data_IF_530237284032
#
_entry.id   IF_530237284032
#
_cell.length_a   1.000
_cell.length_b   1.000
_cell.length_c   1.000
_cell.angle_alpha   90.00
_cell.angle_beta   90.00
_cell.angle_gamma   90.00
#
_symmetry.space_group_name_H-M   'P 1'
#
loop_
_entity.id
_entity.type
_entity.pdbx_description
1 polymer ?
#
# COMPACT_ATOMS: atom_id res chain seq x y z
N UNK A 1 25.47 -16.73 -3.91
CA UNK A 1 24.50 -17.01 -5.32
C UNK A 1 24.44 -17.95 -5.77
N UNK A 2 23.27 -18.94 -5.26
CA UNK A 2 23.75 -20.04 -6.44
C UNK A 2 21.92 -19.85 -6.94
N UNK A 3 22.05 -19.83 -7.81
CA UNK A 3 20.41 -18.92 -8.31
C UNK A 3 20.34 -19.98 -9.52
N UNK A 4 19.63 -21.26 -9.40
CA UNK A 4 19.29 -22.34 -10.06
C UNK A 4 18.21 -22.04 -10.94
N UNK A 5 18.53 -20.94 -12.09
CA UNK A 5 17.52 -20.53 -12.97
C UNK A 5 16.81 -21.83 -13.32
N UNK A 6 16.06 -21.70 -14.61
CA UNK A 6 15.42 -22.73 -15.61
C UNK A 6 14.64 -22.16 -16.32
N UNK A 7 15.02 -21.72 -17.41
CA UNK A 7 14.88 -21.04 -18.48
C UNK A 7 14.14 -21.90 -19.68
N UNK A 8 12.95 -21.66 -20.22
CA UNK A 8 12.48 -22.84 -21.06
C UNK A 8 11.71 -21.77 -22.13
N UNK A 9 12.37 -21.97 -23.14
CA UNK A 9 11.47 -20.58 -24.19
C UNK A 9 10.94 -21.63 -25.01
N UNK A 10 9.22 -21.48 -25.49
CA UNK A 10 8.91 -22.29 -26.49
C UNK A 10 8.69 -21.72 -27.86
N UNK A 11 9.23 -22.33 -28.91
CA UNK A 11 8.87 -21.90 -30.01
C UNK A 11 8.29 -23.03 -31.02
N UNK A 12 6.67 -23.26 -31.47
CA UNK A 12 6.02 -23.39 -32.39
C UNK A 12 6.08 -25.24 -32.66
N UNK A 13 7.10 -26.03 -31.81
CA UNK A 13 6.77 -27.53 -32.23
C UNK A 13 7.22 -28.22 -31.15
N UNK A 14 6.20 -28.63 -30.23
CA UNK A 14 7.05 -29.56 -29.09
C UNK A 14 7.18 -29.94 -28.25
N UNK A 15 9.04 -29.40 -28.12
CA UNK A 15 9.90 -29.75 -27.13
C UNK A 15 9.79 -28.60 -26.35
N UNK A 16 10.13 -29.51 -25.16
CA UNK A 16 10.23 -28.90 -23.91
C UNK A 16 12.00 -28.79 -23.33
N UNK A 17 12.32 -28.19 -22.52
CA UNK A 17 13.81 -28.02 -22.22
C UNK A 17 14.15 -27.71 -20.98
N UNK A 18 14.90 -28.66 -20.44
CA UNK A 18 15.09 -27.96 -18.63
C UNK A 18 17.13 -27.35 -19.10
N UNK A 19 17.13 -26.11 -18.33
CA UNK A 19 18.38 -25.43 -18.56
C UNK A 19 18.81 -25.76 -16.59
N UNK A 20 19.79 -26.74 -16.47
CA UNK A 20 20.39 -26.42 -15.31
C UNK A 20 21.64 -25.80 -14.62
N UNK A 21 21.90 -25.24 -13.88
CA UNK A 21 23.36 -24.78 -13.37
C UNK A 21 23.63 -24.11 -12.17
N UNK A 22 24.74 -25.15 -11.53
CA UNK A 22 25.33 -24.58 -10.42
C UNK A 22 26.36 -23.32 -9.89
N UNK A 23 25.99 -22.59 -11.21
CA UNK A 23 26.73 -21.10 -11.34
C UNK A 23 28.44 -21.80 -11.40
N UNK A 24 28.62 -22.68 -11.41
CA UNK A 24 30.33 -23.04 -11.66
C UNK A 24 30.75 -23.09 -12.94
N UNK A 25 30.31 -21.97 -13.59
CA UNK A 25 30.70 -21.39 -14.81
C UNK A 25 30.10 -22.47 -16.01
N UNK A 26 29.42 -23.28 -15.94
CA UNK A 26 28.50 -24.49 -16.90
C UNK A 26 27.20 -24.51 -16.65
N UNK A 27 26.32 -24.87 -17.35
CA UNK A 27 25.37 -25.46 -17.64
C UNK A 27 25.14 -26.57 -18.38
N UNK A 28 23.60 -27.43 -18.18
CA UNK A 28 23.31 -28.16 -18.86
C UNK A 28 21.80 -27.67 -19.31
N UNK A 29 21.62 -28.56 -20.17
CA UNK A 29 20.67 -28.16 -21.36
C UNK A 29 19.93 -29.61 -21.70
N UNK A 30 18.57 -29.98 -20.81
CA UNK A 30 18.29 -31.59 -21.95
C UNK A 30 16.97 -31.21 -22.58
N UNK A 31 15.84 -32.37 -23.20
CA UNK A 31 14.86 -32.51 -23.38
C UNK A 31 13.85 -32.60 -22.32
N UNK A 32 12.89 -32.07 -21.62
CA UNK A 32 12.09 -32.55 -20.85
C UNK A 32 11.15 -33.18 -20.82
N UNK A 33 11.47 -34.60 -20.28
CA UNK A 33 10.34 -35.61 -20.82
C UNK A 33 9.73 -36.28 -19.51
N UNK A 34 9.82 -35.90 -18.17
CA UNK A 34 9.21 -36.17 -16.63
C UNK A 34 8.82 -34.91 -16.40
N UNK A 35 8.85 -33.72 -16.20
CA UNK A 35 7.88 -32.88 -15.93
C UNK A 35 6.11 -32.90 -15.88
N UNK A 36 5.25 -31.67 -15.68
CA UNK A 36 4.13 -31.84 -16.10
C UNK A 36 4.12 -30.44 -17.19
N UNK A 37 3.41 -30.85 -18.03
CA UNK A 37 3.50 -30.34 -19.64
C UNK A 37 2.86 -28.42 -19.35
N UNK A 38 3.64 -27.70 -18.96
CA UNK A 38 3.26 -26.16 -18.51
C UNK A 38 2.51 -25.37 -19.87
N UNK A 39 2.54 -25.95 -20.90
CA UNK A 39 1.75 -25.56 -21.90
C UNK A 39 2.84 -24.46 -22.64
N UNK A 40 2.57 -23.15 -21.96
CA UNK A 40 3.26 -21.90 -22.66
C UNK A 40 4.11 -21.54 -21.19
N UNK A 41 5.32 -20.88 -21.33
CA UNK A 41 5.88 -20.33 -20.22
C UNK A 41 7.38 -20.92 -19.68
N UNK A 42 7.85 -20.66 -18.82
CA UNK A 42 8.80 -21.14 -18.02
C UNK A 42 8.35 -21.17 -16.25
N UNK A 43 9.19 -22.52 -15.79
CA UNK A 43 9.34 -23.02 -14.67
C UNK A 43 10.68 -22.31 -14.48
N UNK A 44 10.52 -21.85 -12.73
CA UNK A 44 12.14 -21.70 -12.17
C UNK A 44 12.23 -22.23 -10.94
N UNK A 45 12.80 -23.36 -10.72
CA UNK A 45 13.57 -24.28 -9.90
C UNK A 45 14.44 -23.49 -8.81
N UNK A 46 14.31 -22.66 -8.07
CA UNK A 46 14.90 -22.46 -7.42
C UNK A 46 15.87 -23.31 -6.32
N UNK A 47 16.84 -24.11 -6.25
CA UNK A 47 17.19 -24.67 -4.97
C UNK A 47 18.26 -23.61 -3.97
N UNK A 48 17.37 -23.53 -2.63
CA UNK A 48 17.67 -22.28 -2.20
C UNK A 48 19.15 -23.22 -0.93
N UNK A 49 19.53 -22.54 -0.67
CA UNK A 49 21.02 -22.68 0.23
C UNK A 49 20.16 -22.92 1.55
N UNK A 50 20.88 -23.70 2.57
CA UNK A 50 21.04 -24.23 3.77
C UNK A 50 20.04 -22.79 4.77
N UNK A 51 21.19 -22.44 4.48
CA UNK A 51 20.95 -20.63 4.89
C UNK A 51 20.08 -19.63 4.97
N UNK A 52 19.72 -20.31 3.72
CA UNK A 52 18.40 -19.14 2.80
C UNK A 52 16.71 -19.76 3.27
N UNK A 53 16.65 -20.58 4.17
CA UNK A 53 15.51 -21.35 4.41
C UNK A 53 14.33 -19.75 4.99
N UNK A 54 14.62 -18.89 5.19
CA UNK A 54 13.81 -17.83 5.71
C UNK A 54 12.68 -17.67 3.92
N UNK A 55 13.23 -17.75 3.04
CA UNK A 55 12.62 -17.20 1.79
C UNK A 55 11.55 -18.57 1.51
N UNK A 56 11.43 -19.37 2.21
CA UNK A 56 10.22 -20.85 2.52
C UNK A 56 9.08 -20.11 3.40
N UNK A 57 9.30 -19.36 3.72
CA UNK A 57 8.42 -18.78 4.79
C UNK A 57 7.06 -17.94 3.95
N UNK A 58 6.09 -18.33 4.11
CA UNK A 58 4.92 -17.41 3.38
C UNK A 58 5.21 -16.03 3.49
N UNK A 59 5.11 -15.41 4.95
CA UNK A 59 5.57 -13.74 5.11
C UNK A 59 6.42 -13.58 4.55
N UNK A 60 7.35 -14.59 4.67
CA UNK A 60 8.25 -13.45 3.80
C UNK A 60 8.33 -13.32 2.52
N UNK A 61 7.56 -14.16 1.71
CA UNK A 61 7.26 -13.78 0.17
C UNK A 61 6.30 -13.07 0.20
N UNK A 62 5.47 -12.93 0.57
CA UNK A 62 4.20 -11.81 0.71
C UNK A 62 5.07 -10.67 0.76
N UNK A 63 5.70 -10.43 1.75
CA UNK A 63 6.51 -9.32 2.06
C UNK A 63 6.91 -8.52 0.73
N UNK A 64 8.03 -9.69 0.12
CA UNK A 64 8.99 -9.36 -0.63
C UNK A 64 8.05 -8.75 -2.08
N UNK A 65 6.96 -9.65 -2.72
CA UNK A 65 6.17 -9.16 -3.49
C UNK A 65 5.43 -7.59 -2.94
N UNK A 66 4.78 -7.51 -1.82
CA UNK A 66 4.50 -6.35 -1.73
C UNK A 66 5.75 -5.20 -1.24
N UNK A 67 6.83 -5.33 -1.48
CA UNK A 67 7.86 -4.40 -1.43
C UNK A 67 8.05 -4.20 -2.59
N UNK A 68 8.52 -5.07 -3.66
CA UNK A 68 9.10 -4.73 -4.82
C UNK A 68 8.14 -4.85 -6.26
N UNK A 69 7.19 -6.16 -6.42
CA UNK A 69 6.44 -6.29 -7.08
C UNK A 69 4.80 -6.29 -6.89
N UNK A 70 4.36 -5.21 -6.41
CA UNK A 70 2.84 -4.75 -5.72
C UNK A 70 2.46 -4.10 -7.04
N UNK A 71 3.10 -3.86 -7.66
CA UNK A 71 2.67 -3.01 -8.95
C UNK A 71 3.12 -2.99 -10.58
N UNK A 72 3.40 -4.41 -10.65
CA UNK A 72 3.96 -5.03 -11.77
C UNK A 72 2.08 -5.72 -12.30
N UNK A 73 2.59 -4.99 -13.81
CA UNK A 73 1.31 -5.55 -14.54
C UNK A 73 0.87 -6.75 -14.37
N UNK A 74 1.34 -7.94 -14.20
CA UNK A 74 0.42 -9.33 -14.24
C UNK A 74 0.38 -9.92 -12.76
N UNK A 75 -0.44 -11.09 -12.67
CA UNK A 75 -1.53 -11.31 -11.56
C UNK A 75 0.27 -11.98 -10.92
N UNK A 76 0.54 -11.79 -9.79
CA UNK A 76 1.41 -12.93 -9.02
C UNK A 76 0.18 -13.30 -8.13
N UNK A 77 0.03 -14.78 -8.00
CA UNK A 77 -0.21 -15.61 -7.00
C UNK A 77 0.87 -16.44 -6.67
N UNK A 78 0.42 -16.60 -4.49
CA UNK A 78 1.52 -17.19 -3.86
C UNK A 78 0.63 -18.46 -3.77
N UNK A 79 1.42 -19.86 -3.79
CA UNK A 79 0.40 -21.26 -2.79
C UNK A 79 0.92 -20.83 -1.58
N UNK A 80 -0.73 -20.39 -1.14
CA UNK A 80 -0.85 -20.37 0.49
C UNK A 80 -1.73 -20.74 1.18
N UNK A 81 -1.20 -21.43 2.45
CA UNK A 81 -1.82 -22.22 3.39
C UNK A 81 -3.29 -21.70 4.13
N UNK A 82 -4.38 -22.47 3.82
CA UNK A 82 -5.66 -22.23 5.13
C UNK A 82 -6.46 -22.90 5.96
N UNK A 83 -6.48 -22.51 6.92
CA UNK A 83 -6.90 -23.45 7.88
C UNK A 83 -8.65 -23.34 7.89
N UNK A 84 -9.50 -24.40 7.37
CA UNK A 84 -10.85 -24.22 7.44
C UNK A 84 -11.15 -25.50 8.46
N UNK A 85 -12.05 -24.83 9.44
CA UNK A 85 -12.87 -25.80 9.99
C UNK A 85 -13.77 -26.35 9.30
N UNK A 86 -13.33 -27.63 9.39
CA UNK A 86 -14.50 -28.92 8.84
C UNK A 86 -14.93 -29.59 10.09
N UNK A 87 -16.25 -29.35 9.83
CA UNK A 87 -17.46 -29.99 10.65
C UNK A 87 -17.26 -31.76 10.72
N UNK A 88 -16.83 -32.43 11.31
CA UNK A 88 -16.55 -33.73 11.16
C UNK A 88 -18.09 -34.79 12.25
N UNK A 89 -18.63 -35.61 11.32
CA UNK A 89 -19.60 -36.13 13.06
C UNK A 89 -18.95 -36.91 13.58
N UNK A 90 -19.09 -36.94 15.33
CA UNK A 90 -18.37 -38.08 15.91
C UNK A 90 -19.11 -39.22 16.23
N UNK A 91 -18.25 -40.00 15.83
CA UNK A 91 -18.30 -41.76 15.42
C UNK A 91 -18.34 -41.83 16.75
N UNK A 92 -19.57 -42.41 17.34
CA UNK A 92 -19.86 -43.05 18.71
C UNK A 92 -18.59 -44.36 18.32
N UNK A 93 -17.27 -44.71 18.95
CA UNK A 93 -16.33 -45.79 19.41
C UNK A 93 -15.26 -45.44 19.10
N UNK A 94 -14.35 -45.54 20.33
CA UNK A 94 -13.24 -45.24 20.83
C UNK A 94 -13.00 -45.42 22.07
N UNK A 95 -13.59 -46.19 23.01
CA UNK A 95 -12.89 -45.87 24.59
C UNK A 95 -12.11 -46.80 25.18
N UNK A 96 -11.31 -46.38 25.87
CA UNK A 96 -9.96 -46.87 26.30
C UNK A 96 -8.89 -46.13 26.54
N UNK A 97 -7.89 -46.46 26.95
CA UNK A 97 -7.56 -45.72 28.13
C UNK A 97 -6.49 -44.78 28.84
N UNK A 98 -6.90 -44.09 30.03
CA UNK A 98 -5.86 -43.38 31.00
C UNK A 98 -4.94 -42.65 30.44
N UNK A 99 -4.42 -40.94 30.81
CA UNK A 99 -4.45 -40.98 32.71
C UNK A 99 -4.37 -39.55 32.57
N UNK A 100 -4.93 -38.89 34.21
CA UNK A 100 -4.66 -38.01 34.77
C UNK A 100 -4.05 -36.90 34.69
N UNK A 101 -4.03 -35.59 35.51
CA UNK A 101 -4.13 -35.00 36.31
C UNK A 101 -4.37 -33.84 36.62
N UNK A 102 -5.46 -32.97 37.58
CA UNK A 102 -4.95 -32.33 38.38
C UNK A 102 -5.51 -31.05 38.01
N UNK A 103 -6.99 -30.40 38.74
CA UNK A 103 -7.52 -29.58 39.00
C UNK A 103 -7.28 -27.59 38.67
N UNK A 104 -8.50 -27.11 39.23
CA UNK A 104 -8.27 -25.92 39.68
C UNK A 104 -8.43 -24.28 38.99
N UNK A 105 -9.13 -23.31 38.70
CA UNK A 105 -10.26 -23.31 39.85
C UNK A 105 -11.21 -22.16 39.13
N UNK A 106 -12.57 -22.54 39.51
CA UNK A 106 -13.74 -21.06 39.76
C UNK A 106 -14.01 -19.91 38.83
N UNK A 107 -15.00 -19.75 38.53
CA UNK A 107 -16.40 -18.89 38.86
C UNK A 107 -17.52 -18.20 37.88
N UNK A 108 -18.56 -19.26 38.08
CA UNK A 108 -19.27 -18.99 38.67
C UNK A 108 -20.74 -17.62 38.03
N UNK A 109 -21.88 -17.61 38.14
CA UNK A 109 -23.30 -17.15 37.75
C UNK A 109 -24.03 -17.25 36.08
N UNK A 110 -24.64 -18.85 36.69
CA UNK A 110 -26.58 -18.48 37.00
C UNK A 110 -26.74 -17.10 35.76
N UNK A 111 -28.03 -18.22 35.62
CA UNK A 111 -29.16 -17.51 35.10
C UNK A 111 -30.14 -18.85 34.32
N UNK A 112 -31.31 -18.88 35.67
CA UNK A 112 -32.46 -19.94 35.08
C UNK A 112 -33.56 -19.34 34.41
N UNK A 113 -34.10 -19.92 33.66
CA UNK A 113 -35.68 -19.81 33.97
C UNK A 113 -36.14 -20.94 32.72
N UNK A 114 -37.61 -21.73 33.23
CA UNK A 114 -37.60 -22.96 32.55
C UNK A 114 -39.14 -22.55 31.88
N UNK A 115 -38.89 -23.27 30.52
CA UNK A 115 -40.20 -23.71 30.28
C UNK A 115 -40.27 -25.10 29.24
N UNK A 116 -41.41 -25.63 29.82
CA UNK A 116 -41.59 -27.20 29.09
C UNK A 116 -42.68 -27.27 28.08
N UNK A 117 -42.74 -27.71 26.89
CA UNK A 117 -43.32 -28.91 25.98
C UNK A 117 -42.40 -29.77 24.95
N UNK A 118 -42.83 -30.69 25.02
CA UNK A 118 -42.46 -31.99 24.74
C UNK A 118 -42.42 -31.68 22.79
N UNK A 119 -41.60 -32.44 21.95
CA UNK A 119 -41.45 -32.57 20.72
C UNK A 119 -40.43 -33.11 20.00
N UNK A 120 -40.68 -34.69 19.68
CA UNK A 120 -39.61 -35.08 18.85
C UNK A 120 -37.96 -35.57 18.96
N UNK A 121 -37.85 -36.53 19.28
CA UNK A 121 -36.16 -36.93 19.48
C UNK A 121 -35.86 -37.05 18.30
N UNK A 122 -34.90 -36.07 17.62
CA UNK A 122 -34.25 -36.16 16.26
C UNK A 122 -32.57 -36.38 16.56
N UNK A 123 -31.92 -37.17 17.22
CA UNK A 123 -30.38 -36.71 17.55
C UNK A 123 -29.72 -35.88 16.60
N UNK A 124 -29.05 -34.69 17.10
CA UNK A 124 -28.45 -34.30 16.07
C UNK A 124 -26.81 -35.10 16.21
N UNK A 125 -26.53 -35.28 15.34
CA UNK A 125 -24.83 -35.75 16.03
C UNK A 125 -24.13 -35.14 16.79
N UNK A 126 -23.02 -35.11 17.52
CA UNK A 126 -21.92 -34.49 17.86
C UNK A 126 -21.13 -34.57 17.19
N UNK A 127 -20.96 -33.13 16.36
CA UNK A 127 -19.78 -32.80 15.33
C UNK A 127 -18.51 -32.17 15.73
N UNK A 128 -17.30 -32.69 15.73
CA UNK A 128 -16.02 -32.37 15.93
C UNK A 128 -15.43 -31.45 15.01
N UNK A 129 -15.05 -30.03 15.14
CA UNK A 129 -14.69 -29.29 15.01
C UNK A 129 -13.55 -29.56 14.61
N UNK A 130 -12.40 -30.09 13.43
CA UNK A 130 -11.18 -30.40 13.13
C UNK A 130 -10.82 -29.83 12.21
N UNK A 131 -9.72 -28.93 12.36
CA UNK A 131 -8.70 -27.91 11.63
C UNK A 131 -8.21 -28.54 9.89
N UNK A 132 -8.45 -28.49 9.60
CA UNK A 132 -7.76 -28.83 7.37
C UNK A 132 -6.98 -27.89 7.10
N UNK A 133 -6.30 -28.00 6.73
CA UNK A 133 -5.16 -27.22 6.61
C UNK A 133 -4.91 -28.28 4.72
N UNK A 134 -6.07 -26.66 4.20
CA UNK A 134 -5.81 -26.87 2.56
C UNK A 134 -4.80 -25.82 1.92
N UNK A 135 -4.83 -25.58 0.53
CA UNK A 135 -3.82 -24.75 -0.37
C UNK A 135 -4.57 -24.02 -1.02
N UNK A 136 -4.20 -22.76 -1.41
CA UNK A 136 -4.82 -22.05 -2.75
C UNK A 136 -4.04 -21.17 -3.16
N UNK A 137 -4.17 -20.70 -4.19
CA UNK A 137 -3.60 -19.62 -5.11
C UNK A 137 -4.43 -18.14 -4.57
N UNK A 138 -3.37 -17.78 -3.63
CA UNK A 138 -3.93 -16.32 -3.00
C UNK A 138 -3.20 -15.05 -4.29
N UNK A 139 -3.78 -14.21 -4.96
CA UNK A 139 -3.37 -13.16 -5.76
C UNK A 139 -2.89 -12.11 -4.85
N UNK A 140 -1.80 -11.65 -5.00
CA UNK A 140 -1.31 -10.89 -3.64
C UNK A 140 -0.79 -9.68 -4.53
N UNK A 141 -1.19 -8.65 -5.73
CA UNK A 141 -0.75 -7.62 -6.19
C UNK A 141 -2.17 -7.46 -6.70
N UNK A 142 -3.11 -7.18 -6.14
CA UNK A 142 -4.54 -6.60 -6.86
C UNK A 142 -4.45 -5.39 -7.05
N UNK A 143 -3.84 -4.33 -6.56
CA UNK A 143 -3.60 -3.03 -6.78
C UNK A 143 -2.70 -2.73 -7.99
N UNK A 144 -3.68 -1.88 -9.03
CA UNK A 144 -3.38 -1.43 -10.01
C UNK A 144 -2.21 -0.33 -9.91
N UNK A 145 -1.32 -0.44 -10.91
CA UNK A 145 -0.79 1.09 -11.12
C UNK A 145 -1.58 1.94 -11.69
N UNK A 146 -2.06 2.88 -10.85
CA UNK A 146 -2.83 4.10 -11.25
C UNK A 146 -2.47 4.74 -11.98
N UNK A 147 -0.82 4.95 -11.88
CA UNK A 147 -0.15 6.82 -12.13
C UNK A 147 -0.02 6.46 -13.59
N UNK A 148 0.19 4.96 -14.78
CA UNK A 148 0.12 4.49 -15.74
C UNK A 148 -0.75 4.86 -16.48
N UNK A 149 -2.41 4.91 -15.67
CA UNK A 149 -3.28 5.07 -16.77
C UNK A 149 -4.07 6.42 -16.70
N UNK A 150 -4.69 7.35 -17.56
CA UNK A 150 -5.32 8.21 -17.90
C UNK A 150 -5.84 8.93 -16.53
N UNK A 151 -5.50 10.28 -15.77
CA UNK A 151 -6.08 10.04 -14.91
C UNK A 151 -7.31 10.83 -14.63
N UNK A 152 -8.26 10.89 -15.66
CA UNK A 152 -9.40 11.37 -16.25
C UNK A 152 -10.19 9.54 -16.10
N UNK A 153 -9.79 8.56 -16.35
CA UNK A 153 -10.15 6.90 -16.46
C UNK A 153 -10.13 6.61 -14.91
N UNK A 154 -9.35 7.13 -13.84
CA UNK A 154 -9.37 6.87 -12.77
C UNK A 154 -10.43 7.02 -11.51
N UNK A 155 -11.00 5.90 -11.31
CA UNK A 155 -12.54 6.79 -10.09
C UNK A 155 -11.58 7.17 -8.92
N UNK A 156 -12.42 7.48 -7.69
CA UNK A 156 -11.71 7.88 -6.79
C UNK A 156 -11.84 6.68 -5.41
N UNK A 157 -12.74 5.56 -5.89
CA UNK A 157 -12.28 4.55 -4.68
C UNK A 157 -11.08 3.68 -5.62
N UNK A 158 -10.64 3.97 -6.59
CA UNK A 158 -9.06 2.96 -7.30
C UNK A 158 -8.22 4.07 -6.63
N UNK A 159 -7.95 5.61 -6.53
CA UNK A 159 -7.56 6.33 -5.75
C UNK A 159 -7.50 5.84 -4.60
N UNK A 160 -7.92 5.65 -3.45
CA UNK A 160 -8.49 5.59 -2.29
C UNK A 160 -7.83 4.34 -1.88
N UNK A 161 -8.34 3.04 -2.80
CA UNK A 161 -7.92 1.55 -2.47
C UNK A 161 -5.93 1.88 -2.81
N UNK A 162 -5.39 2.46 -3.75
CA UNK A 162 -4.05 2.69 -3.76
C UNK A 162 -3.53 3.76 -3.12
N UNK A 163 -3.93 4.71 -2.07
CA UNK A 163 -3.60 5.57 -1.11
C UNK A 163 -3.23 4.43 -0.04
N UNK A 164 -4.59 3.44 0.24
CA UNK A 164 -4.12 2.32 1.49
C UNK A 164 -3.40 1.37 1.16
N UNK A 165 -3.01 0.96 0.25
CA UNK A 165 -2.44 0.24 -0.36
C UNK A 165 -0.66 1.19 0.41
N UNK A 166 -0.68 2.03 -0.61
CA UNK A 166 0.59 2.86 -0.12
C UNK A 166 0.81 3.17 1.67
N UNK A 167 -0.09 3.39 2.42
CA UNK A 167 0.12 4.16 3.59
C UNK A 167 0.18 2.94 4.29
N UNK A 168 0.11 1.64 4.23
CA UNK A 168 0.47 0.64 4.92
C UNK A 168 -0.66 0.24 6.15
N UNK A 169 -1.71 1.78 5.87
CA UNK A 169 -2.52 1.29 6.86
C UNK A 169 -3.54 0.74 6.66
N UNK A 170 -4.13 0.31 7.45
CA UNK A 170 -5.52 -0.90 7.10
C UNK A 170 -6.61 -0.44 7.33
N UNK A 171 -6.49 1.72 7.74
CA UNK A 171 -7.97 1.92 7.95
C UNK A 171 -8.93 2.26 6.99
N UNK A 172 -10.17 2.46 7.07
CA UNK A 172 -10.77 2.71 5.74
C UNK A 172 -11.01 4.26 5.64
N UNK A 173 -9.99 4.96 5.90
CA UNK A 173 -10.12 6.43 5.84
C UNK A 173 -9.00 6.83 4.26
N UNK A 174 -10.02 7.44 4.08
CA UNK A 174 -10.19 7.98 2.76
C UNK A 174 -9.03 9.51 2.88
N UNK A 175 -7.64 9.26 1.91
CA UNK A 175 -6.95 10.60 1.81
C UNK A 175 -8.22 12.25 1.44
N UNK A 176 -7.92 13.60 2.39
CA UNK A 176 -8.10 14.51 2.18
C UNK A 176 -8.02 14.88 0.84
N UNK A 177 -7.17 14.72 -0.48
CA UNK A 177 -7.40 14.83 -1.73
C UNK A 177 -5.92 14.38 -2.23
N UNK A 178 -5.92 14.67 -3.63
CA UNK A 178 -5.01 14.00 -4.10
C UNK A 178 -4.48 14.37 -5.43
N UNK A 179 -3.33 14.62 -6.16
CA UNK A 179 -2.83 15.03 -7.01
C UNK A 179 -2.30 13.88 -7.97
N UNK A 180 -3.10 13.83 -9.07
CA UNK A 180 -2.06 12.71 -10.37
C UNK A 180 -1.79 13.30 -11.51
N UNK A 181 -0.54 13.41 -11.75
CA UNK A 181 0.02 14.14 -13.06
C UNK A 181 1.15 13.08 -13.39
N UNK A 182 1.48 14.06 -14.76
CA UNK A 182 2.78 13.78 -15.62
C UNK A 182 3.06 15.15 -16.09
N UNK A 183 4.71 15.05 -16.03
CA UNK A 183 5.43 16.07 -15.98
C UNK A 183 6.14 16.11 -17.61
N UNK A 184 6.14 16.88 -18.26
CA UNK A 184 6.97 16.37 -19.56
C UNK A 184 8.11 17.41 -19.44
N UNK A 185 9.00 17.60 -20.66
CA UNK A 185 10.06 18.48 -20.50
C UNK A 185 11.78 17.72 -19.96
N UNK A 186 12.25 18.60 -19.69
CA UNK A 186 13.62 18.16 -19.25
C UNK A 186 13.75 16.89 -18.65
N UNK A 187 12.77 16.38 -17.90
CA UNK A 187 12.59 15.48 -16.94
C UNK A 187 11.17 15.07 -17.12
N UNK A 188 10.84 14.14 -17.83
CA UNK A 188 10.01 13.10 -17.71
C UNK A 188 9.58 12.19 -16.81
N UNK A 189 8.31 12.82 -15.87
CA UNK A 189 8.01 11.72 -15.13
C UNK A 189 6.66 11.90 -14.52
N UNK A 190 5.47 10.58 -13.92
CA UNK A 190 4.32 10.99 -13.53
C UNK A 190 4.46 10.73 -12.11
N UNK A 191 3.52 11.40 -11.32
CA UNK A 191 3.52 11.02 -10.13
C UNK A 191 1.89 11.51 -9.27
N UNK A 192 1.95 10.65 -8.27
CA UNK A 192 0.70 10.90 -7.36
C UNK A 192 1.14 11.09 -6.15
N UNK A 193 0.48 12.21 -5.31
CA UNK A 193 0.33 12.55 -4.30
C UNK A 193 -0.69 12.95 -3.55
N UNK A 194 -0.77 12.62 -2.33
CA UNK A 194 -1.85 12.20 -1.47
C UNK A 194 -1.66 12.79 -0.02
N UNK A 195 -2.91 13.54 0.55
CA UNK A 195 -2.54 14.35 1.64
C UNK A 195 -3.58 13.78 2.62
N UNK A 196 -2.39 12.62 3.70
CA UNK A 196 -3.34 11.92 4.52
C UNK A 196 -4.47 12.59 5.43
N UNK A 197 -5.58 11.88 6.05
CA UNK A 197 -6.42 12.59 6.92
C UNK A 197 -6.29 13.19 8.25
N UNK A 198 -5.01 12.25 8.50
CA UNK A 198 -4.77 12.39 9.97
C UNK A 198 -2.75 12.71 9.92
N UNK A 199 -2.40 13.40 10.62
CA UNK A 199 -0.81 13.48 10.60
C UNK A 199 -0.76 12.39 11.80
N UNK A 200 0.88 11.53 11.27
CA UNK A 200 1.44 10.44 12.19
C UNK A 200 1.94 11.16 13.20
N UNK A 201 1.33 10.84 14.32
CA UNK A 201 1.81 11.31 16.14
C UNK A 201 3.00 11.58 16.36
N UNK A 202 3.96 11.11 15.15
CA UNK A 202 5.57 10.99 15.35
C UNK A 202 5.90 12.47 14.39
N UNK A 203 4.69 12.60 13.61
CA UNK A 203 5.33 13.77 12.83
C UNK A 203 6.53 14.58 12.85
N UNK A 204 6.01 15.36 13.54
CA UNK A 204 6.52 16.79 14.56
C UNK A 204 7.97 16.61 15.48
N UNK A 205 7.40 15.42 16.30
CA UNK A 205 8.73 14.84 17.45
C UNK A 205 10.42 13.99 16.66
N UNK A 206 9.75 13.49 15.74
CA UNK A 206 10.69 13.17 14.39
C UNK A 206 11.21 14.05 13.11
N UNK A 207 10.67 15.97 13.38
CA UNK A 207 10.93 16.38 11.93
C UNK A 207 12.44 16.75 12.03
N UNK A 208 13.33 16.63 12.69
CA UNK A 208 15.04 16.92 12.74
C UNK A 208 15.61 15.80 12.62
N UNK A 209 15.01 14.61 13.03
CA UNK A 209 15.68 13.75 13.60
C UNK A 209 15.43 12.54 12.57
N UNK A 210 14.51 12.94 11.69
CA UNK A 210 13.69 11.49 10.87
C UNK A 210 13.81 11.88 9.24
N UNK A 211 14.70 10.91 8.78
CA UNK A 211 15.04 10.88 7.35
C UNK A 211 13.95 10.35 6.11
N UNK A 212 13.25 10.00 6.73
CA UNK A 212 11.98 8.65 6.33
C UNK A 212 10.97 10.02 5.11
N UNK A 213 11.83 9.74 3.86
CA UNK A 213 10.51 9.95 2.91
C UNK A 213 9.26 9.17 2.59
N UNK A 214 8.16 10.10 2.90
CA UNK A 214 6.72 9.60 2.61
C UNK A 214 6.77 8.97 0.91
N UNK A 215 7.54 9.67 0.13
CA UNK A 215 7.83 9.16 -1.15
C UNK A 215 8.22 7.95 -1.72
N UNK A 216 7.46 7.46 -2.29
CA UNK A 216 8.43 5.94 -3.24
C UNK A 216 8.91 6.67 -4.55
N UNK A 217 9.89 6.12 -4.66
CA UNK A 217 10.88 6.50 -6.14
C UNK A 217 10.41 5.23 -6.99
N UNK A 218 10.16 5.55 -8.01
CA UNK A 218 10.52 4.22 -9.53
C UNK A 218 11.15 5.03 -10.59
N UNK A 219 11.84 3.90 -11.36
CA UNK A 219 12.30 4.52 -12.65
C UNK A 219 11.74 3.22 -13.38
N UNK A 220 10.90 4.05 -14.28
CA UNK A 220 11.25 3.12 -15.69
C UNK A 220 10.17 1.28 -14.99
N UNK A 221 9.36 1.84 -13.78
CA UNK A 221 8.00 1.31 -13.47
C UNK A 221 9.16 0.05 -12.38
N UNK A 222 10.58 0.11 -11.76
CA UNK A 222 11.40 -0.45 -10.99
C UNK A 222 11.07 0.13 -9.82
N UNK A 223 10.83 -0.20 -8.58
CA UNK A 223 10.71 0.41 -7.50
C UNK A 223 11.99 0.54 -7.14
N UNK A 224 12.70 1.48 -6.72
CA UNK A 224 14.50 1.72 -6.47
C UNK A 224 14.65 2.10 -4.91
N UNK A 225 13.78 3.27 -4.29
CA UNK A 225 13.74 3.21 -3.01
C UNK A 225 12.35 4.35 -2.49
N UNK A 226 12.06 3.92 -1.50
CA UNK A 226 11.36 5.05 -0.57
C UNK A 226 12.10 5.89 0.67
N UNK A 227 13.83 5.66 0.90
CA UNK A 227 14.35 6.36 1.63
C UNK A 227 15.36 7.61 0.41
N UNK A 228 14.49 8.49 0.30
CA UNK A 228 14.96 9.27 -0.57
C UNK A 228 14.57 10.92 -0.30
N UNK A 229 15.21 11.38 0.85
CA UNK A 229 14.60 12.84 1.39
C UNK A 229 14.39 13.80 0.79
N UNK A 230 14.92 13.90 -0.57
CA UNK A 230 15.39 15.23 -1.04
C UNK A 230 14.53 15.48 -2.14
N UNK A 231 13.58 14.77 -2.43
CA UNK A 231 11.88 15.26 -2.55
C UNK A 231 11.06 15.83 -2.49
N UNK A 232 10.99 15.91 -1.14
CA UNK A 232 10.59 17.03 -0.58
C UNK A 232 10.34 18.14 0.28
N UNK A 233 10.42 18.90 0.45
CA UNK A 233 10.89 19.54 1.77
C UNK A 233 10.11 19.12 2.80
N UNK A 234 10.86 18.87 4.50
CA UNK A 234 10.40 18.93 5.67
C UNK A 234 8.94 18.97 5.71
N UNK A 235 8.61 20.35 5.64
CA UNK A 235 7.72 20.66 6.14
C UNK A 235 6.50 20.38 5.00
N UNK A 236 6.58 19.43 3.71
CA UNK A 236 5.80 18.64 3.10
C UNK A 236 5.85 17.01 3.59
N UNK A 237 6.94 16.34 4.62
CA UNK A 237 7.02 15.41 4.05
C UNK A 237 6.01 14.51 5.25
N UNK A 238 4.87 14.83 5.25
CA UNK A 238 3.55 14.23 5.33
C UNK A 238 2.99 13.95 4.20
N UNK A 239 3.14 14.49 3.26
CA UNK A 239 2.50 14.02 1.84
C UNK A 239 3.17 12.63 1.66
N UNK A 240 2.40 11.46 1.25
CA UNK A 240 1.97 10.24 0.86
C UNK A 240 2.47 9.76 -0.80
N UNK A 241 3.12 9.29 -1.34
CA UNK A 241 2.49 9.18 -2.71
C UNK A 241 3.89 8.36 -3.26
N UNK A 242 3.83 8.73 -4.87
CA UNK A 242 5.29 8.02 -5.25
C UNK A 242 5.35 9.01 -6.94
N UNK A 243 6.49 8.46 -7.22
CA UNK A 243 7.66 9.41 -8.40
C UNK A 243 7.60 8.38 -9.27
N UNK A 244 7.18 8.27 -10.60
CA UNK A 244 8.06 7.17 -11.47
C UNK A 244 8.29 7.95 -12.82
N UNK A 245 10.30 7.87 -12.67
CA UNK A 245 10.80 8.58 -13.61
C UNK A 245 11.17 7.52 -15.10
N UNK A 246 11.19 8.46 -16.56
CA UNK A 246 11.55 7.42 -17.14
C UNK A 246 13.10 7.81 -17.83
N UNK A 247 13.20 8.89 -17.07
CA UNK A 247 14.88 9.72 -17.80
C UNK A 247 15.71 9.64 -16.74
N UNK A 248 15.43 9.18 -15.06
CA UNK A 248 16.71 8.84 -14.00
C UNK A 248 17.23 7.59 -15.00
N UNK A 249 18.28 7.50 -14.50
CA UNK A 249 19.89 6.22 -15.19
C UNK A 249 19.25 5.28 -13.78
N UNK A 250 19.04 4.34 -14.75
CA UNK A 250 18.47 2.94 -13.11
C UNK A 250 19.61 2.58 -12.74
N UNK A 251 21.15 2.19 -13.34
CA UNK A 251 22.31 1.81 -13.11
C UNK A 251 23.58 2.42 -12.45
N UNK A 252 22.68 3.72 -11.37
CA UNK A 252 22.86 4.69 -11.44
C UNK A 252 23.04 4.01 -8.85
N UNK A 253 24.01 4.13 -8.44
CA UNK A 253 23.82 3.66 -6.78
C UNK A 253 22.55 4.95 -6.28
N UNK A 254 22.49 4.49 -5.38
CA UNK A 254 21.36 5.27 -4.57
C UNK A 254 22.21 6.92 -4.49
N UNK A 255 23.65 6.57 -3.71
CA UNK A 255 24.21 7.79 -3.56
C UNK A 255 24.54 8.86 -4.54
N UNK A 256 25.16 8.44 -5.58
CA UNK A 256 24.75 8.85 -7.29
C UNK A 256 23.24 9.67 -8.16
N UNK A 257 22.23 8.69 -7.54
CA UNK A 257 21.29 9.01 -7.99
C UNK A 257 20.70 10.37 -7.64
N UNK A 258 20.88 10.83 -5.97
CA UNK A 258 20.85 11.83 -5.45
C UNK A 258 21.85 12.95 -5.86
N UNK A 259 22.68 13.06 -6.10
CA UNK A 259 23.43 14.46 -6.76
C UNK A 259 23.45 14.47 -8.25
N UNK A 260 22.18 14.08 -8.89
CA UNK A 260 21.68 14.41 -10.19
C UNK A 260 20.76 15.31 -10.38
N UNK A 261 21.26 16.44 -11.36
CA UNK A 261 20.15 17.38 -11.72
C UNK A 261 19.06 17.53 -11.55
N UNK A 262 18.38 16.47 -12.14
CA UNK A 262 17.20 16.06 -13.12
C UNK A 262 16.19 15.86 -11.31
N UNK A 263 16.65 15.23 -10.31
CA UNK A 263 15.88 15.38 -9.05
C UNK A 263 15.19 16.69 -8.54
N UNK A 264 16.92 17.99 -8.58
CA UNK A 264 16.02 19.32 -8.43
C UNK A 264 14.89 19.80 -9.05
N UNK A 265 14.76 19.32 -10.55
CA UNK A 265 13.90 19.84 -11.44
C UNK A 265 12.61 19.02 -10.92
N UNK A 266 12.73 17.40 -10.61
CA UNK A 266 11.37 16.82 -10.25
C UNK A 266 10.80 17.28 -8.52
N UNK A 267 11.75 17.56 -7.87
CA UNK A 267 11.65 18.36 -6.59
C UNK A 267 10.92 19.62 -6.83
N UNK A 268 11.30 20.28 -7.56
CA UNK A 268 10.36 21.89 -8.00
C UNK A 268 8.99 21.56 -8.40
N UNK A 269 9.01 20.54 -9.30
CA UNK A 269 7.36 20.70 -10.03
C UNK A 269 6.77 19.95 -9.03
N UNK A 270 7.34 19.11 -8.25
CA UNK A 270 6.54 18.24 -7.05
C UNK A 270 5.67 19.09 -5.97
N UNK A 271 6.77 19.92 -5.73
CA UNK A 271 6.51 20.85 -4.28
C UNK A 271 5.05 22.38 -5.15
N UNK A 272 5.41 22.45 -6.62
CA UNK A 272 4.48 23.05 -6.83
C UNK A 272 3.05 22.59 -7.19
N UNK A 273 3.13 21.51 -7.29
CA UNK A 273 2.01 20.40 -7.83
C UNK A 273 1.46 20.22 -6.27
N UNK A 274 2.48 20.16 -5.59
CA UNK A 274 1.55 19.53 -3.86
C UNK A 274 1.06 20.69 -3.69
N UNK A 275 2.19 21.97 -3.02
CA UNK A 275 1.08 23.42 -2.87
C UNK A 275 -0.24 24.10 -3.52
N UNK A 276 -0.57 23.62 -5.12
CA UNK A 276 -1.20 24.19 -5.99
C UNK A 276 -2.78 22.75 -5.17
N UNK A 277 -2.48 21.78 -4.94
CA UNK A 277 -3.36 20.63 -4.47
C UNK A 277 -4.29 21.17 -2.90
N UNK A 278 -3.42 21.62 -2.08
CA UNK A 278 -3.58 21.98 -0.55
C UNK A 278 -4.37 23.40 -0.97
N UNK A 279 -3.84 24.06 -2.36
CA UNK A 279 -4.44 25.23 -2.70
C UNK A 279 -5.83 25.16 -2.81
N UNK A 280 -6.18 24.22 -3.88
CA UNK A 280 -7.45 23.58 -4.13
C UNK A 280 -8.56 23.01 -3.08
N UNK A 281 -8.11 22.24 -1.89
CA UNK A 281 -9.12 22.42 -0.60
C UNK A 281 -9.23 23.14 -0.34
N UNK A 282 -8.28 24.49 0.10
CA UNK A 282 -8.76 25.87 0.40
C UNK A 282 -9.95 26.39 -0.14
N UNK A 283 -9.75 26.55 -1.54
CA UNK A 283 -10.43 26.93 -2.59
C UNK A 283 -11.63 25.99 -3.42
N UNK A 284 -12.08 24.98 -2.76
CA UNK A 284 -12.90 24.20 -2.72
C UNK A 284 -14.24 24.17 -1.57
N UNK A 285 -13.46 24.44 -0.20
CA UNK A 285 -14.14 24.81 1.20
C UNK A 285 -14.94 26.22 1.18
N UNK A 286 -15.94 25.96 1.46
CA UNK A 286 -17.41 26.87 1.12
C UNK A 286 -16.91 28.22 2.47
N UNK A 287 -16.47 27.34 3.43
CA UNK A 287 -16.38 28.13 4.03
C UNK A 287 -14.96 29.04 4.50
N UNK A 288 -14.25 28.81 3.42
CA UNK A 288 -13.04 29.19 3.58
C UNK A 288 -12.19 29.71 2.17
N UNK A 289 -12.98 29.94 1.07
CA UNK A 289 -13.64 30.67 -0.44
C UNK A 289 -13.07 31.96 -0.10
N UNK A 290 -12.07 32.29 -0.65
CA UNK A 290 -11.37 34.10 -0.48
C UNK A 290 -12.68 34.87 -1.74
N UNK A 291 -13.04 33.54 -2.93
CA UNK A 291 -14.21 34.73 -3.33
C UNK A 291 -15.74 34.52 -3.05
N UNK A 292 -16.25 35.76 -2.58
CA UNK A 292 -17.42 35.91 -2.14
C UNK A 292 -18.38 35.85 -3.12
N UNK A 293 -18.17 36.42 -4.50
CA UNK A 293 -18.90 36.12 -5.23
C UNK A 293 -19.24 34.50 -5.47
N UNK A 294 -18.63 33.51 -5.23
CA UNK A 294 -19.11 32.18 -4.72
C UNK A 294 -19.65 31.50 -3.64
N UNK A 295 -19.68 32.66 -2.28
CA UNK A 295 -20.88 32.37 -1.81
C UNK A 295 -22.00 32.31 -2.30
N UNK A 296 -22.52 32.69 -3.20
CA UNK A 296 -23.87 33.18 -4.06
C UNK A 296 -24.61 31.63 -4.51
N UNK A 297 -23.79 30.82 -4.61
CA UNK A 297 -23.94 29.68 -5.94
C UNK A 297 -24.34 28.49 -5.09
N UNK A 298 -25.54 28.58 -5.08
CA UNK A 298 -26.08 26.82 -5.00
C UNK A 298 -26.44 26.80 -3.74
N UNK A 299 -27.10 26.57 -2.69
CA UNK A 299 -27.32 25.27 -1.69
C UNK A 299 -27.59 24.22 -2.52
N UNK A 300 -26.84 23.61 -3.78
CA UNK A 300 -27.23 22.10 -3.97
C UNK A 300 -26.56 21.34 -2.88
N UNK A 301 -27.37 19.70 -2.88
CA UNK A 301 -27.17 19.06 -1.77
C UNK A 301 -25.81 18.08 -1.87
N UNK A 302 -24.61 18.55 -3.13
CA UNK A 302 -23.48 17.76 -2.85
C UNK A 302 -22.39 18.58 -2.54
N UNK A 303 -22.82 19.88 -2.01
CA UNK A 303 -21.59 20.85 -1.37
C UNK A 303 -21.15 20.52 -0.04
N UNK A 304 -21.68 19.43 0.91
CA UNK A 304 -21.71 19.23 2.31
C UNK A 304 -20.59 17.97 2.96
N UNK A 305 -20.28 17.86 1.50
CA UNK A 305 -19.40 16.60 1.69
C UNK A 305 -17.64 17.18 1.62
N UNK A 306 -17.32 18.47 0.65
CA UNK A 306 -16.30 19.02 0.92
C UNK A 306 -15.74 20.15 2.30
N UNK A 307 -17.40 20.55 2.87
CA UNK A 307 -17.76 21.41 3.66
C UNK A 307 -16.34 20.85 5.04
N UNK A 308 -15.81 22.15 5.26
CA UNK A 308 -14.75 21.71 6.51
C UNK A 308 -13.67 20.84 6.02
N UNK A 309 -13.48 20.72 4.79
CA UNK A 309 -12.18 20.07 4.47
C UNK A 309 -11.12 20.59 5.05
N UNK A 310 -10.95 22.18 4.41
CA UNK A 310 -9.58 22.94 4.74
C UNK A 310 -9.64 23.10 5.89
N UNK A 311 -10.37 23.15 6.99
CA UNK A 311 -10.50 23.08 8.75
C UNK A 311 -9.88 21.97 8.76
N UNK A 312 -10.17 20.49 8.87
CA UNK A 312 -9.62 19.61 8.80
C UNK A 312 -8.18 19.75 8.58
N UNK A 313 -7.73 19.83 7.46
CA UNK A 313 -6.47 19.72 6.58
C UNK A 313 -5.55 20.81 7.86
N UNK A 314 -5.81 21.93 8.45
CA UNK A 314 -5.28 23.24 8.89
C UNK A 314 -5.25 22.66 10.15
N UNK A 315 -6.03 21.57 10.76
CA UNK A 315 -5.51 21.60 12.23
C UNK A 315 -4.52 20.37 12.29
N UNK A 316 -4.41 19.14 11.47
CA UNK A 316 -3.81 18.06 10.62
C UNK A 316 -1.96 18.91 10.79
N UNK A 317 -2.06 19.75 9.90
CA UNK A 317 -0.76 19.90 8.76
C UNK A 317 -0.85 21.72 9.12
N UNK A 318 -1.30 22.24 9.54
CA UNK A 318 -1.09 23.70 10.24
C UNK A 318 0.47 23.93 10.38
N UNK A 319 0.70 23.37 11.53
CA UNK A 319 1.90 23.37 12.03
C UNK A 319 3.13 23.73 10.41
N UNK A 320 2.85 22.43 9.78
CA UNK A 320 3.64 21.91 8.38
C UNK A 320 4.15 22.90 7.59
N UNK A 321 2.55 24.26 7.41
CA UNK A 321 2.38 24.72 6.96
C UNK A 321 3.04 26.38 7.41
N UNK A 322 3.37 26.38 8.54
CA UNK A 322 3.78 27.88 9.21
C UNK A 322 5.22 27.30 9.02
N UNK A 323 5.88 26.26 9.48
CA UNK A 323 7.19 25.80 9.38
C UNK A 323 7.48 26.05 7.63
N UNK A 324 6.99 25.48 6.58
CA UNK A 324 7.52 26.02 5.36
C UNK A 324 7.94 27.23 5.18
N UNK A 325 6.92 28.59 5.66
CA UNK A 325 6.98 29.97 5.63
C UNK A 325 8.37 30.67 6.43
N UNK A 326 8.90 29.28 6.82
CA UNK A 326 10.32 30.21 7.94
C UNK A 326 10.91 29.28 6.64
N UNK A 327 11.11 27.89 6.41
CA UNK A 327 12.06 27.44 5.64
C UNK A 327 12.20 28.19 4.32
N UNK A 328 11.09 27.79 3.57
CA UNK A 328 11.04 27.68 1.92
C UNK A 328 10.71 29.45 1.77
N UNK A 329 11.55 30.35 1.65
CA UNK A 329 11.51 31.48 1.42
C UNK A 329 11.40 32.23 -0.67
N UNK A 330 11.19 30.38 -0.95
CA UNK A 330 10.70 31.21 -2.60
C UNK A 330 9.35 30.77 -2.38
N UNK A 331 9.06 29.52 -1.89
CA UNK A 331 6.92 29.53 -1.66
C UNK A 331 6.60 30.43 -0.76
N UNK A 332 7.48 31.44 -0.26
CA UNK A 332 6.19 31.74 0.91
C UNK A 332 5.15 32.67 0.63
N UNK A 333 5.48 33.34 -0.74
CA UNK A 333 4.05 33.93 -1.21
C UNK A 333 2.87 33.02 -1.25
N UNK A 334 2.82 31.95 -1.58
CA UNK A 334 2.35 30.88 -2.26
C UNK A 334 1.84 30.55 -0.37
N UNK A 335 2.39 29.67 0.20
CA UNK A 335 2.41 29.34 1.41
C UNK A 335 1.41 30.69 2.60
N UNK A 336 1.64 31.50 2.41
CA UNK A 336 1.29 32.66 3.10
C UNK A 336 -0.29 32.90 2.71
N UNK A 337 -0.78 32.48 1.68
CA UNK A 337 -2.20 32.34 1.45
C UNK A 337 -3.44 31.28 2.14
N UNK A 338 -2.54 30.22 2.50
CA UNK A 338 -2.69 28.88 2.91
C UNK A 338 -3.23 29.19 4.69
N UNK A 339 -2.45 30.42 4.95
CA UNK A 339 -2.59 30.60 6.66
C UNK A 339 -3.77 31.27 6.90
N UNK A 340 -4.30 30.23 7.67
CA UNK A 340 -5.63 30.94 8.90
C UNK A 340 -5.24 31.41 10.35
N UNK A 341 -6.02 32.38 11.01
CA UNK A 341 -5.70 32.92 11.94
C UNK A 341 -7.22 33.27 12.60
N UNK A 342 -7.19 33.33 13.68
CA UNK A 342 -8.33 33.22 15.07
C UNK A 342 -8.33 34.66 14.82
N UNK A 343 -9.84 35.38 14.72
CA UNK A 343 -9.82 37.05 14.31
C UNK A 343 -10.91 36.92 15.20
N UNK A 344 -10.58 37.75 16.07
CA UNK A 344 -11.77 38.42 17.28
C UNK A 344 -12.42 39.39 16.57
N UNK A 345 -13.81 38.87 16.33
CA UNK A 345 -14.95 40.12 15.72
C UNK A 345 -15.37 40.57 16.67
N UNK A 346 -14.84 41.96 16.65
CA UNK A 346 -15.55 42.91 17.25
C UNK A 346 -16.59 43.38 17.32
N UNK A 347 -17.98 42.84 17.69
CA UNK A 347 -19.51 43.29 17.28
C UNK A 347 -19.32 44.92 17.48
N UNK A 348 -19.65 45.43 15.98
CA UNK A 348 -20.03 47.23 15.98
C UNK A 348 -21.40 47.09 16.44
N UNK A 349 -21.41 47.98 17.80
CA UNK A 349 -22.14 48.41 18.62
C UNK A 349 -23.12 49.11 17.43
#
# INVERSE_FOLDING_TARGET
MESLFSDTCSFSLGFRYVWESKADGAFAVSEDVWNESLGRGTEIRLHLRDEAGEYLEENKLKELVKKYSEFINFPIYLWASKEVDVEVPADEDESSDEDETSESSSSKEEREDEDAEKGEDEEKPKTKKVKETTYEWELLNDVKAIWLRNPKEVTDDEYTKFYQSLSKDFGDEKPLSWSHFSAEGDVEFKAVLFVPPKAPQDLYESYYNNNKSNLKLYVRRVFISDEFDELLPKYLNFLKGLVDSDTLPLNVSREMLQQHSSLKTIKKKIIRKALDMIRKIADEDPDESYDKEKKDVDESVDNNEKKGQYTKFWNEFGKSVKLGIIEDATNRNRLAKLLRFERYSTCSA
#
